data_IF_871832638323
#
_entry.id   IF_871832638323
#
_cell.length_a   1.000
_cell.length_b   1.000
_cell.length_c   1.000
_cell.angle_alpha   90.00
_cell.angle_beta   90.00
_cell.angle_gamma   90.00
#
_symmetry.space_group_name_H-M   'P 1'
#
loop_
_entity.id
_entity.type
_entity.pdbx_description
1 polymer ?
#
# COMPACT_ATOMS: atom_id res chain seq x y z
N UNK A 1 0.09 -1.28 -11.94
CA UNK A 1 -0.83 -1.97 -11.37
C UNK A 1 0.30 -2.81 -10.79
N UNK A 2 0.22 -4.24 -11.37
CA UNK A 2 0.90 -5.27 -10.75
C UNK A 2 2.05 -5.36 -9.84
N UNK A 3 3.28 -3.99 -10.30
CA UNK A 3 4.42 -3.85 -9.59
C UNK A 3 3.84 -3.17 -7.98
N UNK A 4 2.93 -2.63 -8.38
CA UNK A 4 2.75 -1.95 -6.65
C UNK A 4 2.10 -3.49 -5.83
N UNK A 5 1.18 -4.18 -6.21
CA UNK A 5 0.84 -5.69 -5.71
C UNK A 5 1.90 -6.35 -5.49
N UNK A 6 3.05 -6.59 -6.39
CA UNK A 6 4.54 -7.05 -6.28
C UNK A 6 4.63 -6.70 -4.80
N UNK A 7 5.07 -5.42 -4.96
CA UNK A 7 5.69 -4.97 -3.79
C UNK A 7 5.15 -4.76 -2.28
N UNK A 8 3.74 -4.75 -2.35
CA UNK A 8 3.10 -4.90 -1.17
C UNK A 8 2.66 -6.11 -0.29
N UNK A 9 3.11 -6.57 0.52
CA UNK A 9 3.27 -7.96 1.29
C UNK A 9 2.23 -8.22 1.98
N UNK A 10 1.37 -7.91 2.06
CA UNK A 10 -0.52 -8.11 2.40
C UNK A 10 -1.86 -8.28 1.46
N UNK A 11 -3.00 -8.05 2.02
CA UNK A 11 -3.78 -8.50 1.46
C UNK A 11 -5.08 -7.31 1.78
N UNK A 12 -4.26 -5.99 1.38
CA UNK A 12 -5.51 -5.03 1.73
C UNK A 12 -6.87 -4.45 1.23
N UNK A 13 -6.75 -5.27 0.36
CA UNK A 13 -8.56 -4.98 0.12
C UNK A 13 -9.36 -6.03 -0.36
N UNK A 14 -9.79 -7.39 0.38
CA UNK A 14 -10.07 -8.51 0.07
C UNK A 14 -11.78 -8.42 -0.21
N UNK A 15 -11.55 -9.10 -1.34
CA UNK A 15 -13.01 -8.43 -2.20
C UNK A 15 -12.53 -8.19 -3.84
N UNK A 16 -11.20 -7.11 -3.82
CA UNK A 16 -10.78 -6.95 -5.11
C UNK A 16 -10.23 -7.67 -5.58
N UNK A 17 -9.05 -8.34 -4.95
CA UNK A 17 -7.70 -9.16 -5.02
C UNK A 17 -6.93 -9.76 -3.42
N UNK A 18 -6.72 -10.98 -3.93
CA UNK A 18 -6.35 -11.81 -3.05
C UNK A 18 -4.96 -11.80 -2.90
N UNK A 19 -3.85 -11.56 -2.33
CA UNK A 19 -1.93 -12.56 -1.97
C UNK A 19 -2.64 -13.78 -1.35
N UNK A 20 -1.97 -14.92 -1.82
CA UNK A 20 -2.45 -15.73 -0.99
C UNK A 20 -1.09 -16.32 -0.15
N UNK A 21 -0.08 -15.76 -0.53
CA UNK A 21 0.99 -16.02 0.11
C UNK A 21 0.98 -14.96 1.63
N UNK A 22 0.28 -13.95 1.20
CA UNK A 22 0.08 -12.78 2.37
C UNK A 22 -1.29 -12.46 2.67
N UNK A 23 -2.16 -13.31 2.77
CA UNK A 23 -3.69 -13.06 2.60
C UNK A 23 -4.05 -12.27 4.16
N UNK A 24 -4.00 -11.73 4.89
CA UNK A 24 -4.56 -10.90 5.37
C UNK A 24 -3.87 -9.03 5.46
N UNK A 25 -4.27 -8.14 5.60
CA UNK A 25 -4.28 -7.14 6.73
C UNK A 25 -3.07 -7.04 7.17
N UNK A 26 -2.38 -5.88 7.13
CA UNK A 26 -0.84 -6.33 7.92
C UNK A 26 -0.82 -4.17 8.05
N UNK A 27 -1.77 -3.75 9.45
CA UNK A 27 -1.62 -2.64 9.87
C UNK A 27 -0.43 -1.88 10.28
N UNK A 28 0.47 -3.42 10.83
CA UNK A 28 1.68 -2.12 11.67
C UNK A 28 2.63 -1.82 10.82
N UNK A 29 3.23 -3.02 9.52
CA UNK A 29 3.77 -3.07 8.68
C UNK A 29 3.89 -2.30 7.22
N UNK A 30 1.95 -2.12 6.89
CA UNK A 30 1.44 -1.75 5.47
C UNK A 30 0.50 -0.55 5.60
N UNK A 31 0.17 0.20 6.67
CA UNK A 31 -0.62 1.46 6.89
C UNK A 31 0.38 2.04 6.05
N UNK A 32 0.62 2.31 5.58
CA UNK A 32 1.00 3.66 4.19
C UNK A 32 0.49 3.51 2.55
N UNK A 33 0.88 4.55 1.83
CA UNK A 33 0.67 4.18 0.77
C UNK A 33 1.87 3.70 0.06
N UNK A 34 1.77 3.16 -1.47
CA UNK A 34 2.91 2.64 -2.29
C UNK A 34 2.87 3.47 -3.58
N UNK A 35 3.80 4.26 -3.70
CA UNK A 35 4.42 4.58 -4.61
C UNK A 35 4.96 3.97 -5.34
N UNK A 36 5.78 4.99 -7.40
CA UNK A 36 6.40 4.23 -7.68
C UNK A 36 6.69 5.47 -8.74
N UNK A 37 8.10 5.82 -9.07
CA UNK A 37 8.36 6.56 -9.95
C UNK A 37 9.46 5.62 -11.03
N UNK A 38 8.69 5.86 -12.49
CA UNK A 38 9.60 5.56 -13.61
C UNK A 38 10.09 6.35 -14.40
N UNK A 39 11.86 5.57 -14.50
CA UNK A 39 12.78 6.33 -15.48
C UNK A 39 12.86 5.85 -16.85
N UNK A 40 12.39 6.44 -17.48
CA UNK A 40 12.26 6.36 -19.03
C UNK A 40 13.51 5.79 -19.68
N UNK A 41 14.76 6.37 -19.03
CA UNK A 41 15.89 6.08 -19.45
C UNK A 41 16.67 5.28 -19.13
N UNK A 42 16.32 5.07 -17.72
CA UNK A 42 16.87 3.79 -17.63
C UNK A 42 16.08 2.51 -17.67
N UNK A 43 15.41 2.82 -17.28
CA UNK A 43 13.81 1.88 -17.91
C UNK A 43 13.61 1.48 -16.36
N UNK A 44 14.03 2.13 -15.19
CA UNK A 44 13.93 1.27 -14.35
C UNK A 44 12.22 1.94 -13.65
N UNK A 45 11.98 0.94 -12.18
CA UNK A 45 11.34 1.12 -11.85
C UNK A 45 11.67 1.66 -10.53
N UNK A 46 10.95 2.58 -9.50
CA UNK A 46 11.45 2.66 -8.04
C UNK A 46 10.42 2.46 -7.44
N UNK A 47 10.04 1.93 -6.18
CA UNK A 47 8.89 1.54 -5.68
C UNK A 47 8.79 1.67 -4.45
N UNK A 48 8.08 2.59 -3.59
CA UNK A 48 8.58 2.48 -2.10
C UNK A 48 7.14 3.10 -1.18
N UNK A 49 7.13 2.75 0.01
CA UNK A 49 6.95 3.44 1.23
C UNK A 49 6.45 4.81 1.47
N UNK A 50 5.64 5.38 1.22
CA UNK A 50 5.35 6.78 1.76
C UNK A 50 3.64 6.62 3.27
N UNK A 51 4.74 7.63 4.22
CA UNK A 51 4.27 7.12 5.56
C UNK A 51 2.30 7.93 5.35
N UNK A 52 1.52 7.09 6.03
CA UNK A 52 -0.04 7.29 5.90
C UNK A 52 -0.45 8.60 7.25
N UNK A 53 -0.64 9.53 7.16
CA UNK A 53 -0.79 10.60 7.85
C UNK A 53 -2.48 11.31 7.94
N UNK A 54 -3.69 10.68 8.98
CA UNK A 54 -4.76 11.25 9.58
C UNK A 54 -4.71 12.81 9.06
N UNK A 55 -5.20 13.39 8.43
CA UNK A 55 -5.72 14.74 7.90
C UNK A 55 -6.71 15.16 9.37
N UNK A 56 -7.88 14.14 9.79
CA UNK A 56 -8.84 14.44 10.63
C UNK A 56 -8.70 13.17 12.00
N UNK A 57 -8.69 13.81 12.77
CA UNK A 57 -9.46 13.14 14.36
C UNK A 57 -10.25 12.14 13.92
N UNK A 58 -10.10 10.65 13.99
CA UNK A 58 -11.62 9.85 13.89
C UNK A 58 -11.93 9.90 15.33
N UNK A 59 -11.27 10.09 16.09
CA UNK A 59 -12.16 9.65 17.55
C UNK A 59 -12.94 11.08 17.53
N UNK A 60 -13.27 11.70 17.26
CA UNK A 60 -14.21 13.08 17.17
C UNK A 60 -15.53 12.12 16.01
N UNK A 61 -15.02 11.75 15.23
CA UNK A 61 -15.95 11.28 14.65
C UNK A 61 -17.43 10.50 14.72
N UNK A 62 -16.77 9.60 15.35
CA UNK A 62 -17.66 8.24 16.46
C UNK A 62 -18.68 8.21 17.76
N UNK A 63 -18.60 10.07 18.10
CA UNK A 63 -18.97 10.23 19.18
C UNK A 63 -20.86 10.43 18.67
#
# INVERSE_FOLDING_TARGET
HMKHIQFREESRYPGFYYRMDKNFVDEENWHCFVNSIYDKETKQWTVFKRAHVDLVDKSKLFK
#
